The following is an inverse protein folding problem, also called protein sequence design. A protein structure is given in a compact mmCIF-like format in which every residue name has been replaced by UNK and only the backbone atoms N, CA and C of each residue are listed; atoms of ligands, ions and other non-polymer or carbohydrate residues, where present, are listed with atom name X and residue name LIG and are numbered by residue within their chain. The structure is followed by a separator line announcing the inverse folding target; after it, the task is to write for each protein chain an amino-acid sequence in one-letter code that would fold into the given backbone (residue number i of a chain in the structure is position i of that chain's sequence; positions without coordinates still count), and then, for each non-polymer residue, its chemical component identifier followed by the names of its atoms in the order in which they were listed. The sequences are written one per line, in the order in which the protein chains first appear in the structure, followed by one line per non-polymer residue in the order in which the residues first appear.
data_IF_021172848536
#
_entry.id   IF_021172848536
#
_cell.length_a   1.000
_cell.length_b   1.000
_cell.length_c   1.000
_cell.angle_alpha   90.00
_cell.angle_beta   90.00
_cell.angle_gamma   90.00
#
_symmetry.space_group_name_H-M   'P 1'
#
loop_
_entity.id
_entity.type
_entity.pdbx_description
1 polymer ?
#
# COMPACT_ATOMS: atom_id res chain seq x y z
N UNK A 1 -23.12 4.88 17.61
CA UNK A 1 -24.83 4.83 18.26
C UNK A 1 -25.12 5.91 19.02
N UNK A 2 -26.59 6.38 18.18
CA UNK A 2 -27.11 7.54 18.76
C UNK A 2 -28.52 6.91 19.27
N UNK A 3 -29.14 7.01 20.59
CA UNK A 3 -30.61 6.91 20.68
C UNK A 3 -31.14 8.25 21.05
N UNK A 4 -32.15 7.79 20.59
CA UNK A 4 -32.77 9.44 20.00
C UNK A 4 -34.78 9.28 20.83
N UNK A 5 -35.61 8.21 21.23
CA UNK A 5 -36.57 7.92 22.28
C UNK A 5 -36.33 8.69 23.14
N UNK A 6 -37.14 9.83 24.15
CA UNK A 6 -37.32 10.54 24.87
C UNK A 6 -37.90 10.14 26.47
N UNK A 7 -38.11 8.47 26.67
CA UNK A 7 -38.07 7.48 28.02
C UNK A 7 -36.69 6.87 28.14
N UNK A 8 -35.91 7.87 28.43
CA UNK A 8 -34.28 7.30 28.99
C UNK A 8 -34.11 7.07 30.18
N UNK A 9 -34.14 6.98 31.26
CA UNK A 9 -33.56 7.25 32.89
C UNK A 9 -31.77 7.60 32.27
N UNK A 10 -31.40 8.74 32.83
CA UNK A 10 -29.90 8.01 32.76
C UNK A 10 -29.15 7.70 33.06
N UNK A 11 -29.67 6.75 34.27
CA UNK A 11 -29.16 5.11 34.91
C UNK A 11 -28.62 4.51 33.44
N UNK A 12 -29.83 3.97 32.42
CA UNK A 12 -30.10 2.81 31.60
C UNK A 12 -28.96 3.45 30.78
N UNK A 13 -28.94 4.39 30.10
CA UNK A 13 -27.98 5.17 29.15
C UNK A 13 -26.64 5.05 29.66
N UNK A 14 -26.33 5.32 31.07
CA UNK A 14 -24.87 4.88 31.40
C UNK A 14 -24.68 3.26 31.34
N UNK A 15 -25.30 2.91 31.81
CA UNK A 15 -25.34 0.84 31.88
C UNK A 15 -24.64 0.51 30.64
N UNK A 16 -25.63 1.11 29.58
CA UNK A 16 -25.51 0.53 27.49
C UNK A 16 -24.02 0.81 27.48
N UNK A 17 -23.59 2.23 27.74
CA UNK A 17 -22.43 2.83 27.62
C UNK A 17 -21.51 1.89 28.14
N UNK A 18 -21.20 1.66 29.98
CA UNK A 18 -20.13 1.18 30.21
C UNK A 18 -20.47 -0.99 29.36
N UNK A 19 -21.37 -1.35 29.34
CA UNK A 19 -21.84 -2.83 28.50
C UNK A 19 -20.74 -2.26 26.99
N UNK A 20 -21.23 -1.50 26.37
CA UNK A 20 -20.34 -1.70 24.78
C UNK A 20 -18.90 -1.20 25.50
N UNK A 21 -18.56 -0.42 25.87
CA UNK A 21 -17.01 -0.58 26.29
C UNK A 21 -16.30 -1.55 26.90
N UNK A 22 -16.79 -2.06 27.52
CA UNK A 22 -16.47 -4.03 28.10
C UNK A 22 -16.59 -4.55 27.03
N UNK A 23 -17.44 -4.77 25.84
CA UNK A 23 -17.68 -5.48 24.45
C UNK A 23 -16.60 -4.72 23.64
N UNK A 24 -15.48 -4.07 23.67
CA UNK A 24 -14.33 -3.55 22.56
C UNK A 24 -13.49 -4.51 23.13
N UNK A 25 -13.14 -5.95 23.07
CA UNK A 25 -12.09 -7.09 23.01
C UNK A 25 -11.86 -7.96 22.11
N UNK A 26 -10.78 -8.11 21.69
CA UNK A 26 -10.05 -9.31 21.60
C UNK A 26 -11.51 -11.12 22.23
N UNK A 27 -12.25 -11.52 21.57
CA UNK A 27 -13.14 -12.34 22.35
C UNK A 27 -14.58 -12.03 22.22
N UNK A 28 -14.66 -10.61 22.36
CA UNK A 28 -16.24 -10.32 22.57
C UNK A 28 -16.75 -10.34 21.60
N UNK A 29 -17.33 -11.35 20.72
CA UNK A 29 -18.17 -11.00 19.66
C UNK A 29 -20.08 -10.89 20.00
N UNK A 30 -20.34 -9.57 19.54
CA UNK A 30 -21.59 -9.28 19.02
C UNK A 30 -22.71 -10.07 19.87
N UNK A 31 -23.62 -9.48 20.85
CA UNK A 31 -24.84 -9.27 20.97
C UNK A 31 -25.16 -8.58 22.00
N UNK A 32 -25.72 -7.40 21.58
CA UNK A 32 -26.29 -6.75 22.79
C UNK A 32 -28.02 -6.54 23.03
N UNK A 33 -28.58 -7.09 23.71
CA UNK A 33 -30.01 -7.12 24.01
C UNK A 33 -30.59 -5.89 23.94
N UNK A 34 -31.42 -5.03 23.74
CA UNK A 34 -32.06 -4.10 24.37
C UNK A 34 -33.45 -3.97 24.26
N UNK A 35 -34.49 -3.93 25.47
CA UNK A 35 -35.52 -4.47 25.67
C UNK A 35 -36.17 -3.02 25.95
N UNK A 36 -37.25 -2.06 24.46
CA UNK A 36 -37.53 -0.69 24.45
C UNK A 36 -39.26 -1.73 24.53
N UNK A 37 -40.48 -0.95 25.43
CA UNK A 37 -41.44 -1.34 25.64
C UNK A 37 -41.99 0.24 24.75
N UNK A 38 -43.13 -0.30 24.09
CA UNK A 38 -43.30 0.82 23.19
C UNK A 38 -42.54 2.22 22.18
N UNK A 39 -40.95 1.11 22.40
CA UNK A 39 -40.26 2.24 21.02
C UNK A 39 -40.61 2.22 19.64
N UNK A 40 -40.27 3.56 18.91
CA UNK A 40 -40.23 3.62 17.47
C UNK A 40 -39.35 2.93 16.91
N UNK A 41 -40.06 2.52 15.63
CA UNK A 41 -38.60 1.49 14.80
C UNK A 41 -37.16 2.47 14.58
N UNK A 42 -37.34 3.36 14.39
CA UNK A 42 -36.43 4.39 14.52
C UNK A 42 -35.73 4.99 15.75
N UNK A 43 -36.14 4.38 17.07
CA UNK A 43 -35.74 4.94 18.15
C UNK A 43 -34.16 4.74 18.46
N UNK A 44 -33.55 3.65 18.25
CA UNK A 44 -32.50 3.19 17.96
C UNK A 44 -32.00 2.89 16.33
N UNK A 45 -30.99 3.50 16.56
CA UNK A 45 -30.09 3.80 15.58
C UNK A 45 -28.43 3.49 15.69
N UNK A 46 -28.57 2.62 14.80
CA UNK A 46 -26.85 1.88 14.96
C UNK A 46 -26.27 2.37 13.69
N UNK A 47 -25.95 3.99 13.36
CA UNK A 47 -25.28 4.35 12.53
C UNK A 47 -23.76 3.70 12.34
N UNK A 48 -22.87 2.89 11.55
CA UNK A 48 -21.88 2.42 11.71
C UNK A 48 -21.25 3.30 11.78
N UNK A 49 -20.51 3.74 12.77
CA UNK A 49 -19.27 4.95 12.28
C UNK A 49 -18.04 4.53 12.24
N UNK A 50 -17.48 4.04 10.60
CA UNK A 50 -16.61 3.83 10.27
C UNK A 50 -16.88 2.27 9.85
N UNK A 51 -17.56 1.90 9.27
CA UNK A 51 -16.88 1.03 7.63
C UNK A 51 -16.12 2.04 6.68
N UNK A 52 -14.97 2.33 7.19
CA UNK A 52 -14.43 3.05 6.26
C UNK A 52 -14.22 2.27 4.65
N UNK A 53 -14.42 2.97 3.88
CA UNK A 53 -14.53 2.72 2.54
C UNK A 53 -12.87 1.66 2.19
N UNK A 54 -11.80 2.53 3.09
CA UNK A 54 -10.46 2.01 2.95
C UNK A 54 -10.42 0.60 2.69
N UNK A 55 -11.26 -0.30 3.01
CA UNK A 55 -11.04 -1.89 2.04
C UNK A 55 -10.53 -1.83 0.90
N UNK A 56 -10.70 -1.00 -0.05
CA UNK A 56 -10.08 -1.37 -1.49
C UNK A 56 -9.27 -0.60 -2.00
N UNK A 57 -8.89 0.85 -0.95
CA UNK A 57 -7.57 1.60 -1.47
C UNK A 57 -6.69 0.93 -0.71
N UNK A 58 -5.90 0.18 -0.27
CA UNK A 58 -5.15 -0.74 0.37
C UNK A 58 -4.15 -0.90 -0.50
N UNK A 59 -5.13 -1.83 -1.39
CA UNK A 59 -4.30 -2.94 -2.39
C UNK A 59 -3.83 -1.89 -3.42
N UNK A 60 -4.87 -0.62 -4.10
CA UNK A 60 -4.61 0.64 -4.86
C UNK A 60 -3.37 1.32 -4.26
N UNK A 61 -2.61 1.59 -2.94
CA UNK A 61 -1.87 2.13 -2.24
C UNK A 61 -0.52 1.41 -2.21
N UNK A 62 -0.74 0.46 -2.13
CA UNK A 62 0.63 -1.17 -2.48
C UNK A 62 0.94 -0.55 -3.54
N UNK A 63 -0.21 -0.98 -4.95
CA UNK A 63 0.17 -0.78 -6.47
C UNK A 63 1.09 0.35 -6.64
N UNK A 64 0.46 1.37 -6.35
CA UNK A 64 1.16 2.95 -6.68
C UNK A 64 2.37 3.31 -5.66
N UNK A 65 2.37 2.59 -4.76
CA UNK A 65 3.97 2.95 -4.10
C UNK A 65 4.54 1.78 -4.58
N UNK A 66 4.60 0.76 -5.42
CA UNK A 66 5.49 -0.27 -5.82
C UNK A 66 5.71 0.36 -6.76
N UNK A 67 4.81 1.48 -8.03
CA UNK A 67 5.30 1.72 -8.71
C UNK A 67 6.38 3.04 -8.43
N UNK A 68 5.68 3.81 -7.95
CA UNK A 68 7.05 5.13 -7.44
C UNK A 68 8.27 4.60 -7.05
N UNK A 69 8.46 3.38 -6.73
CA UNK A 69 9.76 3.09 -5.97
C UNK A 69 10.28 2.61 -7.44
N UNK A 70 9.83 2.06 -8.81
CA UNK A 70 10.26 1.72 -9.56
C UNK A 70 10.76 2.59 -10.19
N UNK A 71 9.96 3.66 -10.56
CA UNK A 71 10.06 5.16 -10.67
C UNK A 71 11.41 5.47 -10.22
N UNK A 72 11.60 5.78 -9.28
CA UNK A 72 12.86 6.40 -8.43
C UNK A 72 14.07 5.54 -8.36
N UNK A 73 13.92 4.22 -8.48
CA UNK A 73 15.01 3.98 -9.05
C UNK A 73 15.44 3.70 -10.81
N UNK A 74 14.51 3.83 -11.46
CA UNK A 74 15.21 3.71 -12.74
C UNK A 74 14.89 2.63 -13.92
N UNK A 75 14.87 1.85 -13.45
CA UNK A 75 15.05 0.25 -13.57
C UNK A 75 13.75 -0.13 -13.91
N UNK A 76 13.74 -1.13 -14.94
CA UNK A 76 12.43 -1.55 -15.72
C UNK A 76 12.24 -2.89 -14.60
N UNK A 77 11.03 -2.82 -14.51
CA UNK A 77 10.43 -4.17 -13.25
C UNK A 77 10.83 -5.23 -14.20
N UNK A 78 10.61 -5.50 -15.24
CA UNK A 78 11.79 -6.74 -15.86
C UNK A 78 13.11 -7.16 -15.43
N UNK A 79 13.74 -6.27 -15.18
CA UNK A 79 15.06 -6.60 -14.80
C UNK A 79 15.25 -6.94 -12.54
N UNK A 80 14.54 -5.97 -12.63
CA UNK A 80 14.06 -6.28 -11.13
C UNK A 80 13.46 -7.84 -10.56
N UNK A 81 13.16 -8.71 -11.38
CA UNK A 81 12.71 -10.01 -10.70
C UNK A 81 10.76 -9.69 -10.69
N UNK A 82 10.62 -8.17 -10.81
CA UNK A 82 8.84 -8.15 -10.51
C UNK A 82 7.89 -9.29 -11.15
N UNK A 83 7.04 -9.80 -10.68
CA UNK A 83 6.11 -10.41 -11.62
C UNK A 83 5.35 -9.26 -12.08
N UNK A 84 5.00 -9.59 -13.68
CA UNK A 84 4.26 -8.37 -14.32
C UNK A 84 2.48 -8.59 -13.72
N UNK A 85 1.82 -7.32 -13.53
CA UNK A 85 0.41 -7.29 -13.52
C UNK A 85 0.10 -7.70 -15.11
N UNK A 86 0.32 -7.57 -15.32
CA UNK A 86 -0.13 -7.96 -17.01
C UNK A 86 0.73 -8.89 -18.08
N UNK A 87 0.08 -9.91 -18.18
CA UNK A 87 1.25 -11.05 -19.11
C UNK A 87 1.70 -10.43 -20.38
N UNK A 88 0.65 -9.59 -20.85
CA UNK A 88 1.12 -8.97 -22.36
C UNK A 88 1.81 -7.65 -22.33
N UNK A 89 2.37 -7.15 -21.02
CA UNK A 89 3.24 -6.08 -21.27
C UNK A 89 4.55 -6.03 -20.69
N UNK A 90 4.99 -7.24 -20.88
CA UNK A 90 6.46 -7.90 -20.49
C UNK A 90 7.42 -8.17 -21.62
N UNK A 91 6.37 -7.42 -23.10
CA UNK A 91 7.99 -6.98 -23.98
C UNK A 91 9.08 -8.24 -24.22
N UNK A 92 10.02 -7.85 -24.94
CA UNK A 92 11.10 -8.20 -24.96
C UNK A 92 12.17 -7.73 -23.89
N UNK A 93 12.63 -8.64 -23.24
CA UNK A 93 13.74 -8.47 -21.88
C UNK A 93 15.04 -8.14 -22.42
N UNK A 94 15.32 -8.65 -24.02
CA UNK A 94 16.62 -8.29 -24.30
C UNK A 94 16.88 -6.57 -24.88
N UNK A 95 15.94 -6.44 -25.15
CA UNK A 95 15.80 -4.96 -25.88
C UNK A 95 15.80 -4.07 -24.76
N UNK A 96 14.63 -4.25 -23.33
CA UNK A 96 14.86 -3.36 -22.36
C UNK A 96 16.18 -3.63 -21.56
N UNK A 97 16.78 -4.70 -21.48
CA UNK A 97 18.42 -4.52 -20.72
C UNK A 97 18.98 -3.59 -21.84
N UNK A 98 19.10 -3.96 -22.97
CA UNK A 98 19.91 -2.88 -23.69
C UNK A 98 19.75 -1.44 -23.87
N UNK A 99 17.84 -1.32 -23.95
CA UNK A 99 18.21 0.46 -23.53
C UNK A 99 18.54 0.86 -22.27
N UNK A 100 18.10 -0.36 -21.30
CA UNK A 100 18.43 -0.01 -19.91
C UNK A 100 20.28 0.46 -19.69
N UNK A 101 20.71 -0.21 -20.25
CA UNK A 101 22.28 -0.33 -20.12
C UNK A 101 22.58 1.05 -20.74
N UNK A 102 22.44 1.26 -21.77
CA UNK A 102 23.05 2.18 -22.84
C UNK A 102 22.64 3.60 -21.97
N UNK A 103 21.60 3.65 -21.43
CA UNK A 103 20.85 5.11 -21.26
C UNK A 103 20.73 5.34 -19.46
N UNK A 104 20.84 4.32 -18.57
CA UNK A 104 21.20 4.43 -17.35
C UNK A 104 22.52 3.98 -16.79
N UNK A 105 23.27 2.49 -17.28
CA UNK A 105 24.59 2.46 -17.00
C UNK A 105 25.93 2.88 -17.31
N UNK A 106 25.51 2.77 -18.78
CA UNK A 106 26.54 3.69 -19.41
C UNK A 106 27.26 5.06 -18.77
N UNK A 107 26.03 6.02 -18.85
CA UNK A 107 25.94 7.23 -18.27
C UNK A 107 26.91 6.91 -16.77
N UNK A 108 26.13 6.39 -16.20
CA UNK A 108 26.76 6.12 -14.96
C UNK A 108 28.06 5.58 -14.62
N UNK A 109 28.81 4.87 -15.71
CA UNK A 109 30.13 4.25 -15.34
C UNK A 109 31.03 5.31 -15.77
N UNK A 110 29.79 5.76 -16.79
CA UNK A 110 31.14 7.29 -17.12
C UNK A 110 31.59 8.09 -16.31
N UNK A 111 30.19 8.29 -15.39
CA UNK A 111 30.59 9.57 -14.14
C UNK A 111 31.17 8.68 -12.85
N UNK A 112 31.49 7.75 -13.25
CA UNK A 112 32.28 6.78 -11.71
C UNK A 112 34.05 7.05 -12.65
N UNK A 113 34.22 7.00 -13.59
CA UNK A 113 35.53 7.18 -14.61
C UNK A 113 36.25 8.59 -14.35
N UNK A 114 35.18 9.81 -13.82
CA UNK A 114 35.35 11.10 -13.56
C UNK A 114 36.61 10.78 -12.38
N UNK A 115 36.67 9.85 -11.60
CA UNK A 115 37.40 9.44 -10.50
C UNK A 115 39.04 9.43 -10.96
N UNK A 116 38.98 8.49 -12.13
CA UNK A 116 40.41 8.53 -12.48
C UNK A 116 40.89 9.56 -12.93
N UNK A 117 39.95 10.74 -13.53
CA UNK A 117 40.63 12.39 -14.37
C UNK A 117 41.64 13.18 -11.96
N UNK A 118 40.29 12.75 -11.46
CA UNK A 118 41.00 13.03 -10.06
C UNK A 118 41.98 13.00 -9.47
N UNK A 119 42.14 11.72 -9.80
CA UNK A 119 43.33 10.94 -9.07
C UNK A 119 44.44 11.00 -10.08
N UNK A 120 44.53 11.56 -11.52
CA UNK A 120 45.11 11.32 -12.38
C UNK A 120 46.04 10.16 -13.05
N UNK A 121 45.32 8.85 -12.28
CA UNK A 121 45.46 7.42 -12.93
C UNK A 121 44.53 6.97 -12.78
N UNK A 122 44.61 5.95 -13.73
CA UNK A 122 43.38 4.92 -14.09
C UNK A 122 43.28 3.68 -13.10
N UNK A 123 42.21 4.08 -12.19
CA UNK A 123 41.94 3.22 -11.02
C UNK A 123 40.95 2.28 -11.65
N UNK A 124 39.81 3.23 -11.91
CA UNK A 124 38.32 2.21 -12.71
C UNK A 124 38.44 2.15 -13.72
N UNK A 125 37.93 0.83 -14.51
CA UNK A 125 37.54 0.38 -15.50
C UNK A 125 36.57 -0.80 -15.67
N UNK A 126 35.95 -0.21 -16.87
CA UNK A 126 34.58 -1.19 -17.33
C UNK A 126 34.66 -2.16 -18.09
N UNK A 127 34.16 -3.22 -18.52
CA UNK A 127 33.98 -3.88 -19.34
C UNK A 127 33.32 -3.43 -20.19
N UNK A 128 33.55 -3.73 -21.56
CA UNK A 128 32.75 -3.34 -22.47
C UNK A 128 30.97 -4.50 -22.29
N UNK A 129 30.24 -4.33 -22.47
CA UNK A 129 28.65 -4.71 -22.21
C UNK A 129 28.53 -5.17 -23.78
N UNK A 130 28.32 -6.72 -23.05
CA UNK A 130 27.83 -8.02 -24.30
C UNK A 130 26.32 -8.41 -23.56
N UNK A 131 25.59 -8.60 -24.51
CA UNK A 131 24.09 -9.54 -24.20
C UNK A 131 24.99 -10.48 -25.19
N UNK A 132 25.23 -11.32 -24.51
CA UNK A 132 25.43 -12.54 -25.37
C UNK A 132 24.02 -13.63 -25.84
N UNK A 133 23.24 -13.20 -26.90
CA UNK A 133 22.31 -14.29 -27.41
C UNK A 133 22.85 -15.35 -27.56
N UNK A 134 23.08 -16.49 -26.81
CA UNK A 134 22.69 -18.19 -27.04
C UNK A 134 21.97 -18.12 -28.66
#
# INVERSE_FOLDING_TARGET
MYVTDAAQSSTDVESLRSAMRDSKGLGNFNNLFFYAPNGKPDGIKIVPLSEVATKDDFFNIKKVSAADLLDAHRVPFQLMGGKPENIGSMGDVEKVARVFVRNELTPLQERFKEINDWLGMEVIRFKYYSLESE
#
